data_IF_778726655538
#
_entry.id   IF_778726655538
#
_cell.length_a   1.000
_cell.length_b   1.000
_cell.length_c   1.000
_cell.angle_alpha   90.00
_cell.angle_beta   90.00
_cell.angle_gamma   90.00
#
_symmetry.space_group_name_H-M   'P 1'
#
loop_
_entity.id
_entity.type
_entity.pdbx_description
1 polymer ?
#
# COMPACT_ATOMS: atom_id res chain seq x y z
N UNK A 1 -55.81 46.38 -26.06
CA UNK A 1 -54.50 45.48 -25.93
C UNK A 1 -53.93 46.50 -25.68
N UNK A 2 -53.80 46.34 -24.13
CA UNK A 2 -52.75 45.53 -23.59
C UNK A 2 -51.79 45.22 -23.53
N UNK A 3 -51.29 45.53 -22.57
CA UNK A 3 -50.77 44.99 -20.79
C UNK A 3 -50.12 45.55 -20.31
N UNK A 4 -49.98 46.59 -19.81
CA UNK A 4 -49.93 46.62 -17.67
C UNK A 4 -48.58 45.71 -17.53
N UNK A 5 -48.13 46.69 -17.16
CA UNK A 5 -46.88 46.77 -15.96
C UNK A 5 -47.26 46.61 -14.59
N UNK A 6 -47.26 45.83 -13.95
CA UNK A 6 -47.72 45.69 -12.76
C UNK A 6 -45.93 45.33 -11.93
N UNK A 7 -44.99 46.19 -10.73
CA UNK A 7 -44.66 46.24 -10.14
C UNK A 7 -45.46 45.54 -8.71
N UNK A 8 -44.64 44.75 -8.58
CA UNK A 8 -45.32 44.02 -6.71
C UNK A 8 -44.15 43.77 -5.53
N UNK A 9 -44.35 44.79 -4.70
CA UNK A 9 -43.97 45.05 -4.02
C UNK A 9 -43.32 44.42 -2.72
N UNK A 10 -42.10 44.33 -2.39
CA UNK A 10 -41.75 43.87 -0.93
C UNK A 10 -42.45 43.68 0.17
N UNK A 11 -43.20 42.56 0.57
CA UNK A 11 -43.70 42.51 1.34
C UNK A 11 -42.63 42.07 3.04
N UNK A 12 -42.10 42.97 3.68
CA UNK A 12 -41.57 42.52 4.67
C UNK A 12 -42.27 42.27 6.11
N UNK A 13 -42.31 40.67 6.71
CA UNK A 13 -42.82 39.96 7.27
C UNK A 13 -42.34 39.38 8.18
N UNK A 14 -41.61 39.56 8.95
CA UNK A 14 -41.52 39.07 10.40
C UNK A 14 -40.70 38.32 10.26
N UNK A 15 -39.39 38.16 11.07
CA UNK A 15 -38.30 37.40 11.66
C UNK A 15 -39.08 36.44 13.05
N UNK A 16 -38.66 35.19 12.61
CA UNK A 16 -39.29 34.11 13.88
C UNK A 16 -38.38 34.59 15.18
N UNK A 17 -38.17 34.63 16.07
CA UNK A 17 -37.82 34.86 17.39
C UNK A 17 -37.79 33.55 17.81
N UNK A 18 -35.88 32.71 17.68
CA UNK A 18 -35.91 31.59 17.97
C UNK A 18 -35.45 31.70 19.55
N UNK A 19 -36.59 31.63 20.95
CA UNK A 19 -36.78 31.68 21.99
C UNK A 19 -35.67 30.32 22.41
N UNK A 20 -34.11 30.75 22.65
CA UNK A 20 -33.71 29.30 23.50
C UNK A 20 -33.68 29.56 24.86
N UNK A 21 -34.14 28.50 25.54
CA UNK A 21 -34.70 27.86 26.75
C UNK A 21 -33.23 26.91 26.69
N UNK A 22 -33.08 27.95 27.93
CA UNK A 22 -31.82 27.38 28.87
C UNK A 22 -31.62 25.63 28.92
N UNK A 23 -30.79 24.85 28.64
CA UNK A 23 -30.16 23.41 28.92
C UNK A 23 -30.31 23.13 30.45
N UNK A 24 -31.01 22.56 31.44
CA UNK A 24 -30.35 22.45 32.88
C UNK A 24 -29.67 21.12 32.99
N UNK A 25 -28.65 20.60 33.14
CA UNK A 25 -27.53 20.06 34.09
C UNK A 25 -28.56 18.96 34.88
N UNK A 26 -28.88 17.71 34.46
CA UNK A 26 -29.84 16.84 35.39
C UNK A 26 -28.16 16.04 36.32
N UNK A 27 -28.30 16.79 37.05
CA UNK A 27 -27.06 16.46 38.44
C UNK A 27 -27.30 14.85 38.95
N UNK A 28 -26.78 13.74 38.18
CA UNK A 28 -26.43 12.80 38.47
C UNK A 28 -25.98 12.51 40.25
N UNK A 29 -26.76 11.99 41.12
CA UNK A 29 -26.14 11.51 42.49
C UNK A 29 -25.15 10.63 42.72
N UNK A 30 -24.18 11.50 44.00
CA UNK A 30 -23.26 11.26 44.59
C UNK A 30 -23.61 9.63 45.30
N UNK A 31 -22.49 8.58 44.97
CA UNK A 31 -22.75 7.55 45.76
C UNK A 31 -21.61 7.36 46.95
N UNK A 32 -22.34 8.01 48.11
CA UNK A 32 -21.37 7.85 49.27
C UNK A 32 -20.87 6.32 49.68
N UNK A 33 -19.58 6.59 50.21
CA UNK A 33 -19.08 5.10 51.09
C UNK A 33 -19.88 4.34 51.94
N UNK A 34 -19.69 3.25 52.26
CA UNK A 34 -19.99 2.12 53.50
C UNK A 34 -19.11 1.28 53.06
N UNK A 35 -18.27 1.44 54.74
CA UNK A 35 -17.50 0.57 55.42
C UNK A 35 -18.05 -1.06 55.68
N UNK A 36 -17.30 -2.16 55.54
CA UNK A 36 -17.29 -3.59 55.74
C UNK A 36 -18.06 -3.78 56.81
N UNK A 37 -18.26 -5.53 57.27
CA UNK A 37 -17.98 -6.25 58.33
C UNK A 37 -18.24 -7.49 57.32
N UNK A 38 -17.19 -8.22 57.82
CA UNK A 38 -17.19 -9.58 58.12
C UNK A 38 -17.20 -10.93 57.87
N UNK A 39 -16.87 -11.88 57.05
CA UNK A 39 -16.38 -13.53 57.13
C UNK A 39 -17.60 -13.98 57.67
N UNK A 40 -17.19 -14.91 57.65
CA UNK A 40 -17.55 -16.93 57.87
C UNK A 40 -16.95 -17.60 56.85
N UNK A 41 -16.43 -18.86 57.88
CA UNK A 41 -15.27 -19.62 57.10
C UNK A 41 -15.53 -21.05 56.22
N UNK A 42 -14.56 -21.32 55.36
CA UNK A 42 -14.72 -22.88 55.52
C UNK A 42 -13.13 -23.17 55.42
N UNK A 43 -12.68 -24.65 55.47
CA UNK A 43 -11.58 -24.78 55.62
C UNK A 43 -10.86 -25.99 54.63
N UNK A 44 -9.20 -25.63 54.90
CA UNK A 44 -8.58 -26.64 54.40
C UNK A 44 -7.96 -26.87 52.84
N UNK A 45 -7.01 -26.79 52.82
CA UNK A 45 -5.69 -27.15 53.51
C UNK A 45 -4.28 -27.09 52.52
N UNK A 46 -2.94 -26.40 52.93
CA UNK A 46 -1.52 -26.64 53.20
C UNK A 46 -0.93 -26.55 51.72
N UNK A 47 -0.17 -25.79 51.52
CA UNK A 47 0.95 -25.14 50.81
C UNK A 47 1.94 -26.42 51.32
N UNK A 48 2.73 -26.41 50.00
CA UNK A 48 4.24 -25.85 49.92
C UNK A 48 5.37 -25.33 48.47
N UNK A 49 5.77 -24.72 48.81
CA UNK A 49 6.54 -24.96 46.88
C UNK A 49 7.80 -24.82 47.37
N UNK A 50 8.97 -26.10 47.16
CA UNK A 50 10.54 -26.03 47.28
C UNK A 50 10.36 -27.90 47.28
N UNK A 51 10.70 -27.98 45.82
CA UNK A 51 11.74 -29.54 45.72
C UNK A 51 12.12 -29.49 44.01
N UNK A 52 13.26 -29.57 44.25
CA UNK A 52 13.92 -29.00 42.82
C UNK A 52 14.64 -30.63 42.70
N UNK A 53 14.98 -31.10 41.14
CA UNK A 53 15.61 -32.10 40.08
C UNK A 53 14.78 -33.34 40.54
N UNK A 54 14.52 -33.85 39.01
CA UNK A 54 15.37 -34.91 38.15
C UNK A 54 14.79 -35.39 37.24
N UNK A 55 15.51 -34.97 35.71
CA UNK A 55 15.16 -35.23 34.54
C UNK A 55 14.91 -36.86 34.26
N UNK A 56 13.55 -37.21 33.67
CA UNK A 56 13.95 -38.68 33.60
C UNK A 56 12.82 -39.09 32.54
N UNK A 57 13.28 -39.71 31.56
CA UNK A 57 12.96 -39.98 30.49
C UNK A 57 12.34 -41.60 30.04
N UNK A 58 11.66 -41.54 29.15
CA UNK A 58 11.08 -42.99 28.02
C UNK A 58 9.74 -42.60 27.62
N UNK A 59 9.53 -42.64 25.75
CA UNK A 59 9.90 -43.69 24.87
C UNK A 59 8.10 -43.60 24.40
N UNK A 60 7.40 -43.42 23.40
CA UNK A 60 8.00 -44.12 22.40
C UNK A 60 7.56 -43.84 21.21
N UNK A 61 8.51 -43.27 20.22
CA UNK A 61 8.85 -44.18 19.07
C UNK A 61 7.67 -44.09 17.75
N UNK A 62 7.91 -43.67 16.60
CA UNK A 62 9.66 -44.51 15.86
C UNK A 62 8.76 -43.92 14.26
N UNK A 63 9.37 -43.11 13.40
CA UNK A 63 9.92 -44.01 12.24
C UNK A 63 10.78 -42.82 11.19
N UNK A 64 11.36 -42.69 10.34
CA UNK A 64 12.87 -42.82 10.66
C UNK A 64 13.64 -42.70 8.95
N UNK A 65 14.64 -42.10 8.60
CA UNK A 65 15.24 -42.68 7.88
C UNK A 65 15.65 -41.77 6.72
N UNK A 66 16.63 -41.45 5.78
CA UNK A 66 18.22 -41.93 5.82
C UNK A 66 18.68 -41.00 4.82
N UNK A 67 19.95 -39.72 5.61
CA UNK A 67 21.70 -40.68 5.46
C UNK A 67 21.90 -40.93 4.07
N UNK A 68 23.32 -40.65 3.70
CA UNK A 68 24.58 -40.68 3.99
C UNK A 68 25.81 -39.96 3.16
N UNK A 69 26.87 -40.03 3.46
CA UNK A 69 27.72 -39.88 4.61
C UNK A 69 29.03 -39.26 4.24
N UNK A 70 30.06 -38.71 5.66
CA UNK A 70 31.61 -38.77 5.19
C UNK A 70 32.21 -39.16 4.92
N UNK A 71 33.35 -39.02 5.02
CA UNK A 71 34.99 -39.16 5.07
C UNK A 71 35.76 -38.68 5.41
N UNK A 72 36.35 -38.66 7.02
CA UNK A 72 37.64 -38.31 7.34
C UNK A 72 38.97 -39.16 6.94
N UNK A 73 40.37 -38.66 6.95
CA UNK A 73 41.51 -39.43 7.87
C UNK A 73 42.66 -38.24 7.75
N UNK A 74 43.75 -38.51 7.98
CA UNK A 74 44.92 -37.78 8.71
C UNK A 74 45.89 -37.52 8.49
N UNK A 75 47.39 -36.71 8.58
CA UNK A 75 48.77 -37.32 8.73
C UNK A 75 49.42 -36.16 7.99
N UNK A 76 50.32 -35.77 8.15
CA UNK A 76 52.03 -35.20 8.41
C UNK A 76 53.00 -35.22 7.53
N UNK A 77 53.33 -33.75 6.67
CA UNK A 77 54.97 -33.03 6.82
C UNK A 77 55.57 -33.77 5.93
N UNK A 78 56.07 -32.54 5.26
CA UNK A 78 57.24 -32.14 5.33
C UNK A 78 57.95 -30.66 4.57
N UNK A 79 58.73 -29.88 4.98
CA UNK A 79 59.08 -28.59 4.80
C UNK A 79 59.58 -28.28 3.53
N UNK A 80 59.25 -26.67 3.00
CA UNK A 80 60.57 -26.13 2.09
C UNK A 80 59.83 -25.11 1.06
N UNK A 81 59.70 -24.10 1.64
CA UNK A 81 59.99 -23.00 0.75
C UNK A 81 59.04 -21.93 -0.72
N UNK A 82 58.85 -20.68 -0.25
CA UNK A 82 58.84 -19.00 -1.13
C UNK A 82 57.69 -19.14 -1.80
N UNK A 83 57.09 -18.48 -1.48
CA UNK A 83 56.83 -17.02 -2.29
C UNK A 83 54.94 -17.13 -3.05
N UNK A 84 54.03 -16.42 -2.69
CA UNK A 84 52.89 -16.31 -3.63
C UNK A 84 51.56 -15.58 -1.99
N UNK A 85 51.76 -14.49 -2.32
CA UNK A 85 50.45 -13.93 -1.02
C UNK A 85 48.90 -14.10 -1.69
N UNK A 86 48.05 -14.23 -1.32
CA UNK A 86 47.00 -14.63 -1.27
C UNK A 86 46.03 -13.56 -0.55
N UNK A 87 45.08 -12.57 -1.21
CA UNK A 87 44.15 -12.26 -0.33
C UNK A 87 43.15 -11.47 -1.52
N UNK A 88 41.87 -12.00 -1.52
CA UNK A 88 40.58 -11.68 -2.31
C UNK A 88 40.01 -11.22 -1.16
N UNK A 89 40.31 -10.06 -0.87
CA UNK A 89 38.90 -8.61 -0.11
C UNK A 89 38.70 -8.21 -1.34
N UNK A 90 37.37 -8.27 -1.61
CA UNK A 90 36.15 -7.34 -2.62
C UNK A 90 36.52 -6.07 -1.62
N UNK A 91 36.77 -5.23 -2.14
CA UNK A 91 36.95 -3.84 -1.99
C UNK A 91 36.07 -3.19 -1.63
N UNK A 92 34.96 -2.87 -0.72
CA UNK A 92 34.74 -1.34 -0.43
C UNK A 92 35.15 -0.51 -0.50
N UNK A 93 34.70 0.59 -1.26
CA UNK A 93 35.85 1.86 -1.57
C UNK A 93 34.83 2.50 -0.83
N UNK A 94 35.78 2.99 0.64
CA UNK A 94 35.36 3.62 1.73
C UNK A 94 35.18 4.86 0.95
N UNK A 95 34.11 6.22 1.22
CA UNK A 95 33.83 7.67 0.62
C UNK A 95 34.72 8.34 1.01
N UNK A 96 36.28 7.98 1.25
CA UNK A 96 36.60 9.17 1.50
C UNK A 96 37.56 9.64 0.83
N UNK A 97 37.94 9.29 -0.55
CA UNK A 97 38.99 9.50 -0.94
C UNK A 97 38.72 10.41 -2.38
N UNK A 98 37.37 10.89 -2.23
CA UNK A 98 36.85 11.72 -3.86
C UNK A 98 37.15 13.05 -3.59
N UNK A 99 37.42 13.54 -2.68
CA UNK A 99 37.91 15.46 -2.80
C UNK A 99 39.45 15.52 -2.90
N UNK A 100 40.41 14.58 -3.18
CA UNK A 100 41.54 14.78 -3.32
C UNK A 100 42.48 14.11 -4.31
N UNK A 101 41.56 14.44 -5.71
CA UNK A 101 41.67 13.77 -6.79
C UNK A 101 42.69 15.08 -7.27
N UNK A 102 43.87 14.80 -7.70
CA UNK A 102 45.19 15.73 -8.76
C UNK A 102 45.06 15.54 -9.75
N UNK A 103 44.67 16.55 -10.64
CA UNK A 103 44.17 16.88 -12.03
C UNK A 103 45.30 16.39 -12.92
N UNK A 104 46.31 15.49 -12.65
CA UNK A 104 47.50 15.10 -12.89
C UNK A 104 47.24 13.27 -13.09
N UNK A 105 46.42 12.53 -13.91
CA UNK A 105 46.42 11.20 -14.43
C UNK A 105 45.67 11.25 -15.99
N UNK A 106 46.38 11.26 -17.11
CA UNK A 106 45.98 10.99 -18.15
C UNK A 106 45.73 9.20 -18.13
N UNK A 107 44.61 8.59 -17.47
CA UNK A 107 44.67 7.20 -17.44
C UNK A 107 43.25 6.71 -16.87
N UNK A 108 42.33 7.41 -18.04
CA UNK A 108 41.17 5.93 -18.27
C UNK A 108 40.22 6.82 -18.77
N UNK A 109 40.41 6.75 -20.23
CA UNK A 109 38.31 6.62 -21.13
C UNK A 109 37.22 6.67 -20.34
N UNK A 110 37.39 5.18 -19.47
CA UNK A 110 36.67 4.48 -19.04
C UNK A 110 36.64 5.17 -17.38
N UNK A 111 37.18 5.73 -16.81
CA UNK A 111 36.83 6.27 -15.58
C UNK A 111 36.43 7.79 -15.67
N UNK A 112 36.56 8.29 -16.75
CA UNK A 112 35.98 9.60 -17.07
C UNK A 112 34.52 9.44 -17.34
N UNK A 113 34.13 8.61 -18.26
CA UNK A 113 33.27 7.72 -18.74
C UNK A 113 31.88 7.42 -17.62
N UNK A 114 32.51 6.72 -16.67
CA UNK A 114 32.01 5.91 -15.19
C UNK A 114 31.75 7.15 -14.29
N UNK A 115 33.08 8.41 -14.09
CA UNK A 115 32.59 9.64 -13.50
C UNK A 115 31.13 10.42 -14.53
N UNK A 116 31.60 10.22 -15.36
CA UNK A 116 30.38 11.22 -16.53
C UNK A 116 28.86 10.48 -16.27
N UNK A 117 28.97 9.63 -15.90
CA UNK A 117 28.14 8.24 -16.07
C UNK A 117 27.46 8.64 -14.63
N UNK A 118 28.17 8.48 -13.69
CA UNK A 118 27.65 8.52 -12.05
C UNK A 118 26.86 10.28 -12.19
N UNK A 119 27.95 11.09 -12.86
CA UNK A 119 27.13 12.30 -12.99
C UNK A 119 26.00 12.76 -13.93
N UNK A 120 25.34 11.95 -14.33
CA UNK A 120 24.39 11.93 -14.98
C UNK A 120 23.15 12.04 -14.42
N UNK A 121 22.43 13.04 -14.06
CA UNK A 121 21.27 13.61 -12.97
C UNK A 121 20.42 12.04 -13.43
N UNK A 122 19.87 11.23 -12.27
CA UNK A 122 19.14 10.13 -12.57
C UNK A 122 17.72 10.46 -12.72
N UNK A 123 16.96 9.95 -13.72
CA UNK A 123 15.56 10.27 -13.43
C UNK A 123 15.20 9.92 -12.63
N UNK A 124 15.20 9.16 -11.97
CA UNK A 124 14.73 8.13 -10.62
C UNK A 124 15.37 7.97 -9.50
N UNK A 125 14.87 7.59 -8.35
CA UNK A 125 15.89 6.91 -7.13
C UNK A 125 16.71 5.98 -7.39
N UNK A 126 17.31 5.27 -6.68
CA UNK A 126 17.59 3.99 -6.68
C UNK A 126 17.00 3.17 -6.00
N UNK A 127 16.57 1.71 -6.82
CA UNK A 127 15.52 0.73 -6.34
C UNK A 127 16.27 0.13 -4.69
N UNK A 128 15.75 0.23 -3.76
CA UNK A 128 15.46 -0.71 -2.74
C UNK A 128 14.90 -1.54 -2.76
N UNK A 129 16.17 -2.11 -2.14
CA UNK A 129 15.86 -3.85 -1.78
C UNK A 129 15.71 -4.30 -0.15
N UNK A 130 14.91 -4.66 0.36
CA UNK A 130 13.79 -5.02 1.74
C UNK A 130 14.64 -6.69 1.52
N UNK A 131 14.75 -7.07 2.77
CA UNK A 131 15.12 -8.15 3.27
C UNK A 131 13.78 -9.32 3.79
N UNK A 132 12.76 -8.11 3.90
CA UNK A 132 11.08 -8.73 4.06
C UNK A 132 10.61 -8.31 2.79
N UNK A 133 9.21 -9.18 2.94
CA UNK A 133 8.19 -8.83 1.65
C UNK A 133 7.45 -7.45 1.97
N UNK A 134 7.57 -6.52 1.49
CA UNK A 134 6.63 -5.56 1.68
C UNK A 134 5.31 -5.38 0.90
N UNK A 135 4.74 -5.64 1.83
CA UNK A 135 2.94 -5.43 1.99
C UNK A 135 2.28 -4.27 1.46
N UNK A 136 3.13 -3.06 2.13
CA UNK A 136 2.04 -1.57 1.61
C UNK A 136 3.07 -0.52 1.48
N UNK A 137 3.19 0.45 0.68
CA UNK A 137 3.75 1.66 0.75
C UNK A 137 3.05 2.88 0.77
N UNK A 138 3.21 3.89 1.44
CA UNK A 138 3.07 5.51 0.97
C UNK A 138 4.20 6.09 0.90
N UNK A 139 3.91 7.17 0.13
CA UNK A 139 4.37 8.48 0.11
C UNK A 139 3.79 9.53 0.77
N UNK A 140 5.10 10.31 1.78
CA UNK A 140 4.41 11.24 2.10
C UNK A 140 3.98 12.26 1.30
N UNK A 141 2.79 12.91 1.71
CA UNK A 141 2.15 14.58 1.27
C UNK A 141 3.05 15.60 0.54
N UNK A 142 4.28 15.52 1.40
CA UNK A 142 4.70 16.70 1.16
C UNK A 142 6.54 16.57 1.23
N UNK A 143 6.79 15.99 1.79
CA UNK A 143 8.40 15.80 1.98
C UNK A 143 9.04 14.32 1.10
N UNK A 144 10.26 14.24 0.67
CA UNK A 144 10.94 12.90 -0.25
C UNK A 144 10.99 11.46 0.56
N UNK A 145 10.14 11.30 1.47
CA UNK A 145 9.86 10.38 2.17
C UNK A 145 8.90 9.25 1.90
N UNK A 146 9.44 8.12 1.82
CA UNK A 146 8.16 6.62 1.65
C UNK A 146 8.27 6.01 2.93
N UNK A 147 7.23 5.80 3.48
CA UNK A 147 6.94 4.29 4.27
C UNK A 147 6.41 3.40 3.71
N UNK A 148 6.67 2.05 4.41
CA UNK A 148 7.41 0.63 3.79
C UNK A 148 6.64 -0.36 5.21
N UNK A 149 5.48 -1.07 4.94
CA UNK A 149 4.98 -1.66 5.40
C UNK A 149 5.16 -3.39 5.54
N UNK A 150 6.09 -4.16 6.52
CA UNK A 150 6.64 -5.59 5.91
C UNK A 150 5.91 -6.45 6.61
N UNK A 151 5.58 -7.48 6.17
CA UNK A 151 5.00 -9.05 6.58
C UNK A 151 5.48 -8.99 8.11
N UNK A 152 6.54 -8.62 8.63
CA UNK A 152 7.62 -9.26 9.83
C UNK A 152 6.61 -8.22 10.94
N UNK A 153 5.89 -7.11 10.68
CA UNK A 153 5.26 -6.37 11.38
C UNK A 153 5.97 -4.50 11.59
N UNK A 154 7.10 -5.14 11.02
CA UNK A 154 7.87 -3.35 11.14
C UNK A 154 7.63 -2.29 10.35
N UNK A 155 7.73 -1.31 10.20
CA UNK A 155 7.26 0.03 9.51
C UNK A 155 8.46 0.63 9.19
N UNK A 156 8.82 0.88 7.79
CA UNK A 156 10.42 1.38 7.58
C UNK A 156 9.97 2.54 6.86
N UNK A 157 10.27 3.77 7.43
CA UNK A 157 10.52 5.44 6.82
C UNK A 157 11.77 5.40 6.08
N UNK A 158 11.71 5.49 4.80
CA UNK A 158 12.79 5.68 3.87
C UNK A 158 12.87 7.09 3.40
N UNK A 159 14.26 7.61 3.75
CA UNK A 159 14.00 9.10 2.72
C UNK A 159 14.78 8.66 1.46
N UNK A 160 14.32 9.68 0.40
CA UNK A 160 14.83 8.53 -1.08
C UNK A 160 14.90 10.20 -1.31
N UNK A 161 16.20 10.18 -2.65
CA UNK A 161 16.46 11.35 -3.06
C UNK A 161 16.76 10.30 -4.89
N UNK A 162 17.02 11.19 -5.61
CA UNK A 162 18.01 10.55 -6.99
C UNK A 162 19.14 10.13 -6.77
N UNK A 163 19.43 10.46 -5.94
CA UNK A 163 20.91 9.79 -5.78
C UNK A 163 21.09 8.61 -4.78
N UNK A 164 20.11 8.62 -3.84
CA UNK A 164 20.74 8.03 -2.78
C UNK A 164 19.14 7.80 -1.69
N UNK A 165 18.70 6.58 -1.69
CA UNK A 165 17.81 6.29 -0.60
C UNK A 165 18.13 5.26 0.36
N UNK A 166 17.99 5.33 1.86
CA UNK A 166 18.77 5.64 3.39
C UNK A 166 17.13 5.41 3.84
N UNK A 167 17.94 4.49 5.21
CA UNK A 167 16.52 4.45 6.36
C UNK A 167 16.96 5.85 7.26
N UNK A 168 15.36 6.11 7.64
CA UNK A 168 15.47 7.24 8.25
C UNK A 168 14.91 6.44 9.57
N UNK A 169 13.78 6.11 9.52
CA UNK A 169 13.35 5.37 11.39
C UNK A 169 12.99 3.97 10.10
N UNK A 170 12.77 3.16 11.84
CA UNK A 170 12.21 1.92 11.72
C UNK A 170 11.17 1.61 12.90
N UNK A 171 10.34 1.08 12.86
CA UNK A 171 8.89 0.91 13.81
C UNK A 171 8.89 -0.28 13.63
N UNK A 172 8.78 -1.06 14.66
CA UNK A 172 8.66 -2.00 15.46
C UNK A 172 7.04 -1.94 16.13
N UNK A 173 5.75 -2.18 14.61
CA UNK A 173 4.86 -1.14 14.90
C UNK A 173 3.88 -2.27 15.34
N UNK A 174 3.83 -3.21 14.85
CA UNK A 174 2.89 -4.64 14.75
C UNK A 174 3.78 -6.36 15.28
N UNK A 175 3.20 -7.20 16.18
CA UNK A 175 3.65 -8.42 16.45
C UNK A 175 3.43 -9.38 14.90
N UNK A 176 2.34 -8.62 14.18
CA UNK A 176 2.24 -9.49 12.31
C UNK A 176 1.95 -8.62 11.60
N UNK A 177 2.38 -9.10 10.23
CA UNK A 177 2.44 -8.59 8.96
C UNK A 177 1.38 -7.26 9.23
N UNK A 178 2.02 -5.86 8.46
CA UNK A 178 1.62 -5.17 8.55
C UNK A 178 0.90 -5.50 7.37
N UNK A 179 -0.43 -4.49 7.00
CA UNK A 179 -1.47 -4.61 6.29
C UNK A 179 -1.55 -3.20 4.73
N UNK A 180 -1.58 -2.44 5.74
CA UNK A 180 -1.57 -0.70 5.25
C UNK A 180 -1.29 -0.07 5.90
N UNK A 181 -0.26 1.00 5.16
CA UNK A 181 0.48 2.32 6.03
C UNK A 181 0.07 3.46 5.26
N UNK A 182 -0.60 4.98 5.45
CA UNK A 182 -0.68 5.91 5.07
C UNK A 182 -0.21 6.79 6.45
N UNK A 183 -0.24 8.05 5.49
CA UNK A 183 0.10 9.42 6.44
C UNK A 183 -0.80 9.71 6.38
N UNK A 184 -1.50 10.84 7.00
CA UNK A 184 -2.70 11.98 6.79
C UNK A 184 -1.86 12.93 6.20
N UNK A 185 -3.06 13.58 5.30
CA UNK A 185 -2.83 14.62 4.69
C UNK A 185 -1.86 15.77 5.06
N UNK A 186 -1.80 16.30 6.01
CA UNK A 186 -0.72 17.20 6.34
C UNK A 186 0.72 16.49 6.82
N UNK A 187 1.04 14.84 7.13
CA UNK A 187 2.03 14.36 7.33
C UNK A 187 2.51 14.13 8.03
N UNK A 188 2.44 14.75 9.54
CA UNK A 188 2.58 14.80 10.49
C UNK A 188 2.32 13.41 11.53
N UNK A 189 1.43 12.77 10.83
CA UNK A 189 1.35 11.30 11.25
C UNK A 189 1.48 10.21 10.22
N UNK A 190 2.00 9.11 10.63
CA UNK A 190 1.74 7.82 10.09
C UNK A 190 0.85 6.89 10.89
N UNK A 191 0.22 6.50 9.73
CA UNK A 191 -1.21 5.38 10.45
C UNK A 191 -0.35 3.77 10.26
N UNK A 192 -0.69 2.97 11.21
CA UNK A 192 -0.34 1.61 9.97
C UNK A 192 -1.61 0.30 10.95
N UNK A 193 -2.14 0.03 10.02
CA UNK A 193 -2.86 -1.19 10.61
C UNK A 193 -1.85 -3.10 10.25
N UNK A 194 -2.60 -3.75 11.01
CA UNK A 194 -1.67 -4.92 10.78
C UNK A 194 -2.80 -6.24 11.19
N UNK A 195 -2.30 -7.12 10.32
CA UNK A 195 -2.92 -8.96 10.73
C UNK A 195 -3.09 -9.50 12.61
N UNK A 196 -2.28 -8.42 13.35
CA UNK A 196 -2.76 -8.73 14.71
C UNK A 196 -3.78 -7.76 15.24
N UNK A 197 -4.58 -7.13 14.49
CA UNK A 197 -6.06 -6.68 14.74
C UNK A 197 -5.67 -5.19 15.54
N UNK A 198 -4.70 -4.58 15.47
CA UNK A 198 -4.05 -3.36 16.12
C UNK A 198 -3.70 -2.33 15.35
N UNK A 199 -4.26 -1.04 15.77
CA UNK A 199 -3.53 0.49 14.61
C UNK A 199 -2.81 0.95 15.43
N UNK A 200 -1.58 1.32 14.58
CA UNK A 200 -0.38 2.30 15.53
C UNK A 200 -0.90 3.43 14.31
N UNK A 201 -0.82 4.57 15.34
CA UNK A 201 -0.70 5.67 14.78
C UNK A 201 1.00 6.31 15.73
N UNK A 202 1.80 6.82 15.11
CA UNK A 202 3.35 7.07 15.33
C UNK A 202 3.23 8.16 14.81
N UNK A 203 4.13 9.84 15.45
CA UNK A 203 4.19 10.93 14.81
C UNK A 203 5.53 10.83 14.15
N UNK A 204 5.71 11.37 12.93
CA UNK A 204 6.45 11.30 11.69
C UNK A 204 8.23 11.98 12.01
N UNK A 205 7.69 12.98 12.50
CA UNK A 205 9.16 14.09 13.11
C UNK A 205 9.82 13.39 13.89
N UNK A 206 9.37 12.76 15.35
CA UNK A 206 9.61 12.54 16.99
C UNK A 206 9.81 10.68 16.64
N UNK A 207 9.09 10.11 15.70
CA UNK A 207 8.99 8.62 15.58
C UNK A 207 7.93 7.88 16.94
N UNK A 208 7.63 8.68 17.33
CA UNK A 208 6.86 8.08 18.81
C UNK A 208 5.69 7.59 18.64
N UNK A 209 4.89 6.86 19.19
CA UNK A 209 4.19 6.16 19.44
C UNK A 209 2.71 7.49 19.97
N UNK A 210 2.10 7.78 18.87
CA UNK A 210 1.10 8.61 19.19
C UNK A 210 -0.28 8.53 19.86
N UNK A 211 -0.53 7.25 19.40
CA UNK A 211 -1.83 6.41 19.80
C UNK A 211 -1.77 5.11 19.26
N UNK A 212 -2.33 4.12 19.97
CA UNK A 212 -2.36 2.73 19.84
C UNK A 212 -4.15 1.94 20.06
N UNK A 213 -4.62 1.08 19.18
CA UNK A 213 -5.54 0.69 19.49
C UNK A 213 -5.32 -1.11 19.51
N UNK A 214 -5.66 -1.66 20.92
CA UNK A 214 -5.28 -2.49 20.79
C UNK A 214 -6.68 -3.59 20.84
N UNK A 215 -6.55 -4.72 19.70
CA UNK A 215 -7.94 -5.10 19.54
C UNK A 215 -9.13 -4.43 18.50
N UNK A 216 -8.17 -3.77 18.06
CA UNK A 216 -9.24 -2.78 17.08
C UNK A 216 -10.13 -2.88 16.33
N UNK A 217 -9.99 -4.41 15.84
CA UNK A 217 -11.06 -5.22 15.04
C UNK A 217 -11.25 -6.82 16.16
N UNK A 218 -12.09 -7.33 15.65
CA UNK A 218 -12.07 -8.60 15.83
C UNK A 218 -11.46 -9.60 15.12
N UNK A 219 -11.41 -9.15 14.36
CA UNK A 219 -10.38 -9.85 12.94
C UNK A 219 -9.27 -8.57 12.37
N UNK A 220 -8.41 -9.83 11.41
CA UNK A 220 -7.26 -8.51 11.18
C UNK A 220 -8.04 -7.38 10.36
N UNK A 221 -6.96 -6.55 10.42
CA UNK A 221 -7.29 -4.88 9.34
C UNK A 221 -7.07 -5.30 8.45
N UNK A 222 -7.23 -5.27 6.80
CA UNK A 222 -6.77 -5.41 5.99
C UNK A 222 -6.60 -3.98 4.94
N UNK A 223 -7.27 -3.08 5.29
CA UNK A 223 -7.22 -1.65 4.58
C UNK A 223 -7.24 -0.77 5.42
N UNK A 224 -7.24 0.21 5.25
CA UNK A 224 -7.51 1.94 5.58
C UNK A 224 -7.74 2.84 4.26
N UNK A 225 -8.26 3.70 5.18
CA UNK A 225 -8.24 5.17 4.20
C UNK A 225 -8.51 6.35 4.75
N UNK A 226 -7.38 7.62 4.97
CA UNK A 226 -8.05 8.77 5.38
C UNK A 226 -8.85 9.35 4.87
N UNK A 227 -9.51 10.25 5.69
CA UNK A 227 -10.94 10.66 5.52
C UNK A 227 -10.48 12.46 5.55
N UNK A 228 -9.72 12.62 6.82
CA UNK A 228 -9.49 13.95 7.17
C UNK A 228 -8.16 14.15 8.17
N UNK A 229 -7.84 14.99 8.70
CA UNK A 229 -6.60 14.80 9.45
C UNK A 229 -6.74 14.33 10.51
N UNK A 230 -8.09 13.95 11.17
CA UNK A 230 -8.38 13.58 12.26
C UNK A 230 -9.11 12.05 12.04
N UNK A 231 -9.99 12.16 11.06
CA UNK A 231 -10.69 10.91 10.69
C UNK A 231 -10.40 9.88 9.61
N UNK A 232 -10.22 8.79 10.06
CA UNK A 232 -10.02 7.76 9.41
C UNK A 232 -10.92 6.61 8.78
N UNK A 233 -10.97 5.66 8.10
CA UNK A 233 -11.66 4.00 8.11
C UNK A 233 -10.65 2.75 7.78
N UNK A 234 -11.03 2.05 8.78
CA UNK A 234 -10.03 0.96 8.44
C UNK A 234 -11.60 -0.20 8.21
N UNK A 235 -10.95 -0.87 7.17
CA UNK A 235 -12.01 -2.73 6.78
C UNK A 235 -10.92 -3.55 7.03
N UNK A 236 -11.76 -4.83 7.72
CA UNK A 236 -11.11 -5.96 8.44
C UNK A 236 -11.26 -7.32 7.30
N UNK A 237 -10.54 -7.99 7.16
CA UNK A 237 -11.17 -9.42 6.69
C UNK A 237 -12.28 -9.86 6.97
N UNK A 238 -12.87 -9.68 7.90
CA UNK A 238 -14.76 -10.23 8.25
C UNK A 238 -15.66 -9.08 7.45
N UNK A 239 -15.06 -7.80 6.38
CA UNK A 239 -16.06 -7.03 5.90
C UNK A 239 -16.50 -5.98 7.06
N UNK A 240 -16.37 -5.58 7.97
CA UNK A 240 -16.23 -4.78 9.14
C UNK A 240 -16.01 -3.64 8.88
N UNK A 241 -16.55 -2.84 8.34
CA UNK A 241 -16.05 -1.02 8.10
C UNK A 241 -16.10 -0.72 9.59
N UNK A 242 -14.81 0.46 10.52
CA UNK A 242 -14.85 0.96 11.64
C UNK A 242 -14.31 2.59 11.06
N UNK A 243 -15.37 3.41 11.44
CA UNK A 243 -14.53 5.05 11.51
C UNK A 243 -13.93 5.41 12.53
N UNK A 244 -12.54 5.85 12.56
CA UNK A 244 -12.01 6.38 13.88
C UNK A 244 -11.65 7.91 14.03
N UNK A 245 -11.49 8.10 14.99
CA UNK A 245 -11.15 9.84 15.32
C UNK A 245 -10.14 9.69 16.39
N UNK A 246 -8.94 10.33 15.87
CA UNK A 246 -7.81 10.22 16.18
C UNK A 246 -7.62 11.31 17.52
N UNK A 247 -9.21 11.42 17.94
CA UNK A 247 -9.10 12.41 19.08
C UNK A 247 -10.19 11.68 20.13
N UNK A 248 -10.39 10.36 19.29
CA UNK A 248 -11.37 9.38 20.20
C UNK A 248 -10.72 7.97 20.97
N UNK A 249 -11.13 7.61 21.83
CA UNK A 249 -10.34 6.13 21.90
C UNK A 249 -11.64 4.66 21.33
N UNK A 250 -12.88 5.27 21.25
CA UNK A 250 -13.73 4.08 20.67
C UNK A 250 -14.12 4.67 19.22
N UNK A 251 -14.34 3.07 18.27
CA UNK A 251 -15.21 4.12 16.98
C UNK A 251 -15.88 4.64 16.91
N UNK A 252 -15.98 5.69 16.27
CA UNK A 252 -17.50 6.45 16.00
C UNK A 252 -18.28 5.68 15.52
N UNK A 253 -18.27 5.19 14.09
CA UNK A 253 -19.13 3.93 13.47
C UNK A 253 -18.81 2.35 13.37
N UNK A 254 -19.36 1.74 13.52
CA UNK A 254 -19.19 0.32 12.94
C UNK A 254 -20.52 0.22 12.16
N UNK A 255 -19.95 -0.63 10.79
CA UNK A 255 -20.85 -1.16 9.98
C UNK A 255 -20.61 -2.54 9.18
N UNK A 256 -21.48 -3.78 9.17
CA UNK A 256 -21.01 -5.00 8.76
C UNK A 256 -22.14 -5.37 8.10
N UNK A 257 -21.93 -5.02 6.50
CA UNK A 257 -23.06 -5.72 5.09
C UNK A 257 -22.50 -6.63 4.36
N UNK A 258 -20.95 -6.85 4.15
CA UNK A 258 -20.45 -7.85 3.16
C UNK A 258 -19.82 -8.60 4.80
N UNK A 259 -19.64 -10.08 4.07
CA UNK A 259 -19.19 -11.14 4.61
C UNK A 259 -17.78 -11.40 4.52
N UNK A 260 -17.14 -10.66 3.26
CA UNK A 260 -15.67 -10.69 3.03
C UNK A 260 -14.71 -9.69 3.02
N UNK A 261 -13.79 -10.10 2.99
CA UNK A 261 -12.63 -8.96 3.19
C UNK A 261 -12.92 -7.33 2.46
N UNK A 262 -12.76 -6.56 3.28
CA UNK A 262 -12.40 -4.63 2.68
C UNK A 262 -11.43 -5.05 1.57
N UNK A 263 -11.46 -5.01 0.39
CA UNK A 263 -10.03 -4.53 0.02
C UNK A 263 -9.65 -3.25 -0.41
N UNK A 264 -10.43 -2.61 -0.30
CA UNK A 264 -10.04 -1.14 -0.76
C UNK A 264 -10.95 0.01 -0.31
N UNK A 265 -10.65 1.15 0.39
CA UNK A 265 -12.06 2.40 0.47
C UNK A 265 -11.30 3.43 0.00
N UNK A 266 -12.13 4.32 -0.44
CA UNK A 266 -11.50 5.80 -0.96
C UNK A 266 -13.29 6.58 -0.59
N UNK A 267 -12.60 8.00 -0.46
CA UNK A 267 -13.47 8.79 -0.21
C UNK A 267 -13.47 10.33 -1.87
N UNK A 268 -13.91 10.68 -1.65
CA UNK A 268 -13.79 11.97 -2.46
C UNK A 268 -13.33 13.17 -2.21
N UNK A 269 -13.17 14.49 -2.38
CA UNK A 269 -12.40 15.77 -1.76
C UNK A 269 -13.95 16.34 -1.41
N UNK A 270 -15.13 16.08 -1.53
CA UNK A 270 -16.47 16.64 -0.56
C UNK A 270 -16.28 15.91 0.50
N UNK A 271 -15.92 14.74 1.01
CA UNK A 271 -16.18 13.75 1.81
C UNK A 271 -17.14 13.36 2.35
N UNK A 272 -18.58 13.32 1.32
CA UNK A 272 -19.78 13.16 1.78
C UNK A 272 -19.70 11.77 1.85
N UNK A 273 -19.53 10.84 1.08
CA UNK A 273 -19.69 9.40 0.85
C UNK A 273 -18.13 8.67 0.74
N UNK A 274 -18.30 7.75 1.36
CA UNK A 274 -17.32 7.06 1.80
C UNK A 274 -17.89 5.42 1.26
N UNK A 275 -16.73 5.20 0.02
CA UNK A 275 -16.94 3.64 -0.53
C UNK A 275 -15.84 2.95 0.18
N UNK A 276 -16.33 1.35 0.14
CA UNK A 276 -15.90 -0.03 0.06
C UNK A 276 -16.15 -0.96 -0.84
N UNK A 277 -14.98 -1.67 -1.29
CA UNK A 277 -14.91 -2.43 -2.22
C UNK A 277 -14.59 -3.71 -1.14
N UNK A 278 -15.28 -5.03 -1.61
CA UNK A 278 -15.38 -6.39 -1.12
C UNK A 278 -14.96 -7.22 -1.95
N UNK A 279 -14.32 -8.20 -1.15
CA UNK A 279 -14.06 -9.86 -2.10
C UNK A 279 -15.12 -10.47 -2.24
N UNK A 280 -16.68 -10.27 -1.65
CA UNK A 280 -17.59 -10.76 -1.99
C UNK A 280 -18.18 -10.03 -3.36
N UNK A 281 -17.66 -9.45 -3.98
CA UNK A 281 -17.56 -8.42 -5.11
C UNK A 281 -19.08 -7.40 -5.16
N UNK A 282 -18.89 -6.51 -3.88
CA UNK A 282 -20.00 -5.58 -3.63
C UNK A 282 -19.40 -4.44 -3.41
N UNK A 283 -20.04 -3.34 -4.09
CA UNK A 283 -19.35 -1.89 -3.48
C UNK A 283 -20.85 -1.38 -2.82
N UNK A 284 -20.03 -0.79 -1.28
CA UNK A 284 -21.07 -0.46 -0.78
C UNK A 284 -20.44 0.73 -0.24
N UNK A 285 -21.63 1.82 -0.07
CA UNK A 285 -21.12 3.40 0.09
C UNK A 285 -21.80 3.45 1.26
N UNK A 286 -21.21 3.99 2.32
CA UNK A 286 -22.00 4.99 3.30
C UNK A 286 -21.66 6.42 3.20
N UNK A 287 -22.54 7.35 3.77
CA UNK A 287 -23.12 8.61 4.13
C UNK A 287 -22.17 8.95 5.19
N UNK A 288 -21.34 9.52 5.28
CA UNK A 288 -19.93 10.14 6.38
C UNK A 288 -20.84 10.84 7.48
N UNK A 289 -21.27 11.94 6.98
CA UNK A 289 -22.56 12.87 8.17
C UNK A 289 -23.24 12.33 8.76
N UNK A 290 -24.26 11.49 7.65
CA UNK A 290 -25.18 10.99 8.19
C UNK A 290 -24.77 9.07 8.93
N UNK A 291 -23.93 8.29 9.02
CA UNK A 291 -23.43 7.79 10.04
C UNK A 291 -24.20 6.56 9.05
N UNK A 292 -24.42 6.30 8.17
CA UNK A 292 -25.31 5.36 7.79
C UNK A 292 -24.90 4.85 6.19
N UNK A 293 -24.92 3.40 6.04
CA UNK A 293 -25.07 3.36 4.52
C UNK A 293 -26.15 3.53 3.63
N UNK A 294 -25.60 4.08 3.00
CA UNK A 294 -26.41 4.88 1.65
C UNK A 294 -26.46 3.91 0.50
N UNK A 295 -25.93 3.20 -0.12
CA UNK A 295 -26.41 2.83 -1.62
C UNK A 295 -25.36 1.06 -1.25
N UNK A 296 -25.67 0.49 -1.89
CA UNK A 296 -24.94 -1.17 -2.12
C UNK A 296 -25.06 -1.24 -3.46
N UNK A 297 -24.04 -2.05 -4.24
CA UNK A 297 -24.18 -2.41 -5.73
C UNK A 297 -24.90 -3.51 -6.00
N UNK A 298 -25.43 -3.98 -7.00
CA UNK A 298 -25.39 -5.42 -7.47
C UNK A 298 -24.40 -5.91 -7.16
N UNK A 299 -24.39 -7.27 -6.53
CA UNK A 299 -22.79 -8.53 -6.70
C UNK A 299 -22.41 -8.59 -8.17
N UNK A 300 -21.33 -8.42 -8.11
CA UNK A 300 -20.51 -9.24 -9.12
C UNK A 300 -20.07 -10.40 -8.87
N UNK A 301 -19.76 -10.99 -10.10
CA UNK A 301 -18.88 -12.68 -10.08
C UNK A 301 -17.50 -12.47 -9.48
N UNK A 302 -17.33 -11.34 -9.05
CA UNK A 302 -15.86 -11.75 -9.15
C UNK A 302 -15.56 -10.32 -8.41
N UNK A 303 -14.28 -10.75 -7.34
CA UNK A 303 -13.63 -9.53 -6.39
C UNK A 303 -12.99 -7.99 -7.09
N UNK A 304 -13.52 -7.30 -6.61
CA UNK A 304 -13.42 -6.07 -6.41
C UNK A 304 -11.83 -5.65 -5.64
N UNK A 305 -11.24 -5.43 -6.07
CA UNK A 305 -9.77 -5.12 -5.22
C UNK A 305 -9.52 -4.03 -5.54
N UNK A 306 -9.48 -2.64 -6.06
CA UNK A 306 -9.22 -1.34 -6.23
C UNK A 306 -10.03 -0.77 -6.34
N UNK A 307 -9.39 0.94 -6.55
CA UNK A 307 -10.44 1.95 -7.03
C UNK A 307 -10.11 2.87 -7.05
N UNK A 308 -10.17 4.04 -7.93
CA UNK A 308 -10.13 5.15 -8.28
C UNK A 308 -10.94 6.38 -8.97
N UNK A 309 -10.76 7.25 -8.14
CA UNK A 309 -12.09 8.42 -8.52
C UNK A 309 -11.36 9.36 -9.27
N UNK A 310 -12.15 9.97 -10.69
CA UNK A 310 -11.77 10.22 -11.81
C UNK A 310 -12.87 11.45 -12.36
N UNK A 311 -12.01 12.37 -13.35
CA UNK A 311 -12.99 13.32 -13.80
C UNK A 311 -13.30 14.38 -13.17
N UNK A 312 -12.26 14.76 -12.02
CA UNK A 312 -12.72 15.90 -11.07
C UNK A 312 -13.98 15.18 -10.00
N UNK A 313 -14.13 13.66 -9.93
CA UNK A 313 -14.68 13.58 -8.59
C UNK A 313 -16.14 13.09 -9.05
N UNK A 314 -16.19 12.75 -10.74
CA UNK A 314 -17.80 12.33 -11.69
C UNK A 314 -17.65 11.37 -11.65
N UNK A 315 -16.85 10.20 -11.66
CA UNK A 315 -16.29 9.14 -11.81
C UNK A 315 -15.66 8.14 -11.12
N UNK A 316 -16.41 7.11 -10.69
CA UNK A 316 -15.63 6.35 -10.20
C UNK A 316 -14.91 4.83 -10.75
N UNK A 317 -14.18 4.58 -11.17
CA UNK A 317 -13.36 3.04 -11.65
C UNK A 317 -13.02 2.25 -10.46
N UNK A 318 -13.36 0.75 -10.26
CA UNK A 318 -13.22 -0.42 -9.72
C UNK A 318 -12.72 -1.39 -10.47
N UNK A 319 -11.29 -1.91 -10.15
CA UNK A 319 -10.79 -3.00 -10.82
C UNK A 319 -11.39 -4.29 -10.03
N UNK A 320 -11.52 -5.34 -10.78
CA UNK A 320 -11.28 -6.44 -10.25
C UNK A 320 -10.12 -7.34 -10.23
N UNK A 321 -10.45 -8.33 -9.75
CA UNK A 321 -9.13 -9.71 -9.53
C UNK A 321 -9.19 -10.65 -10.75
N UNK A 322 -10.19 -10.40 -11.98
CA UNK A 322 -10.07 -10.30 -13.31
C UNK A 322 -9.29 -10.00 -14.54
N UNK A 323 -9.31 -8.49 -13.90
CA UNK A 323 -8.47 -7.60 -14.91
C UNK A 323 -10.00 -6.94 -15.64
N UNK A 324 -11.17 -6.64 -14.97
CA UNK A 324 -12.27 -5.73 -15.54
C UNK A 324 -11.98 -4.49 -14.98
N UNK A 325 -12.64 -3.32 -15.46
CA UNK A 325 -12.97 -2.61 -14.95
C UNK A 325 -14.10 -1.85 -14.86
N UNK A 326 -14.85 -1.28 -13.95
CA UNK A 326 -16.04 -0.88 -13.90
C UNK A 326 -16.33 0.30 -13.63
N UNK A 327 -17.15 1.13 -14.85
CA UNK A 327 -17.22 2.95 -13.90
C UNK A 327 -18.38 2.88 -13.84
N UNK A 328 -18.39 3.65 -12.35
CA UNK A 328 -20.04 4.11 -11.95
C UNK A 328 -19.82 5.76 -11.95
N UNK A 329 -21.11 6.46 -12.31
CA UNK A 329 -21.06 7.71 -12.05
C UNK A 329 -21.43 8.46 -10.51
N UNK A 330 -20.46 9.27 -10.57
CA UNK A 330 -19.96 9.23 -8.91
C UNK A 330 -21.75 9.68 -7.90
N UNK A 331 -22.64 9.60 -6.71
CA UNK A 331 -23.58 9.78 -6.26
C UNK A 331 -24.01 8.24 -6.88
N UNK A 332 -24.34 7.70 -8.02
CA UNK A 332 -24.89 6.45 -8.34
C UNK A 332 -24.55 5.09 -8.49
N UNK A 333 -24.13 4.93 -7.29
CA UNK A 333 -23.52 3.68 -7.31
C UNK A 333 -24.23 2.04 -7.26
N UNK A 334 -25.60 2.50 -7.34
CA UNK A 334 -26.24 0.42 -7.76
C UNK A 334 -25.64 -0.07 -8.52
N UNK A 335 -25.54 1.07 -9.94
CA UNK A 335 -25.18 0.32 -11.29
C UNK A 335 -23.82 1.03 -11.50
N UNK A 336 -23.06 0.21 -12.46
CA UNK A 336 -21.84 0.64 -13.07
C UNK A 336 -22.46 1.30 -14.37
N UNK A 337 -22.08 1.96 -15.34
CA UNK A 337 -22.48 2.70 -15.80
C UNK A 337 -21.79 2.41 -17.32
N UNK A 338 -20.59 1.70 -16.83
CA UNK A 338 -19.52 1.48 -18.10
C UNK A 338 -18.59 0.38 -17.57
N UNK A 339 -18.25 -0.62 -18.29
CA UNK A 339 -17.76 -1.79 -18.32
C UNK A 339 -16.22 -1.89 -19.12
N UNK A 340 -15.26 -1.76 -18.95
CA UNK A 340 -13.73 -2.21 -20.19
C UNK A 340 -13.04 -3.10 -19.20
N UNK A 341 -11.99 -4.19 -20.32
CA UNK A 341 -11.33 -4.86 -20.11
C UNK A 341 -10.22 -3.91 -20.18
N UNK A 342 -9.56 -3.95 -18.89
CA UNK A 342 -7.92 -2.95 -19.19
C UNK A 342 -6.99 -3.64 -18.85
N UNK A 343 -7.12 -4.94 -19.04
CA UNK A 343 -5.92 -5.88 -19.68
C UNK A 343 -5.84 -6.36 -20.85
N UNK A 344 -5.23 -5.84 -21.40
CA UNK A 344 -4.39 -6.91 -23.24
C UNK A 344 -4.15 -7.86 -22.91
N UNK A 345 -4.05 -8.68 -21.80
CA UNK A 345 -4.07 -9.83 -21.10
C UNK A 345 -5.44 -10.39 -20.60
N UNK A 346 -6.41 -11.02 -21.14
CA UNK A 346 -7.14 -11.54 -20.74
C UNK A 346 -7.01 -12.85 -19.84
N UNK A 347 -7.27 -12.46 -18.41
CA UNK A 347 -6.65 -13.04 -17.17
C UNK A 347 -5.33 -12.57 -16.14
N UNK A 348 -4.84 -11.68 -17.17
CA UNK A 348 -4.01 -11.02 -15.11
C UNK A 348 -4.94 -9.99 -13.98
N UNK A 349 -5.11 -10.51 -13.02
CA UNK A 349 -5.55 -9.74 -11.94
C UNK A 349 -5.04 -8.62 -12.06
N UNK A 350 -5.78 -7.20 -11.44
CA UNK A 350 -5.73 -6.07 -11.15
C UNK A 350 -5.55 -5.94 -9.67
N UNK A 351 -4.03 -5.89 -8.91
CA UNK A 351 -4.52 -5.76 -7.34
C UNK A 351 -4.61 -4.32 -6.96
N UNK A 352 -3.44 -3.00 -7.44
CA UNK A 352 -4.05 -1.71 -7.05
C UNK A 352 -4.17 -1.03 -8.22
N UNK A 353 -4.68 -0.14 -8.59
CA UNK A 353 -4.59 0.85 -9.38
C UNK A 353 -4.51 2.65 -8.89
N UNK A 354 -3.88 3.76 -9.30
CA UNK A 354 -3.72 4.75 -8.94
C UNK A 354 -3.72 5.72 -10.12
N UNK A 355 -4.71 6.75 -9.67
CA UNK A 355 -4.98 7.43 -10.54
C UNK A 355 -3.71 8.69 -11.01
N UNK A 356 -3.43 8.89 -11.83
CA UNK A 356 -2.30 9.62 -12.38
C UNK A 356 -2.74 11.14 -12.82
N UNK A 357 -3.73 11.36 -13.85
CA UNK A 357 -4.63 12.61 -13.79
C UNK A 357 -5.97 12.02 -14.28
N UNK A 358 -6.58 13.04 -14.53
CA UNK A 358 -8.31 13.35 -15.10
C UNK A 358 -8.46 11.94 -15.33
N UNK A 359 -8.00 10.85 -16.39
CA UNK A 359 -8.10 10.28 -17.43
C UNK A 359 -7.45 9.17 -17.19
N UNK A 360 -5.68 9.16 -17.02
CA UNK A 360 -5.23 8.52 -17.24
C UNK A 360 -4.88 7.30 -15.32
N UNK A 361 -4.97 6.42 -15.32
CA UNK A 361 -4.30 5.60 -14.25
C UNK A 361 -3.26 4.76 -14.49
N UNK A 362 -2.21 4.90 -13.49
CA UNK A 362 -1.60 3.39 -13.65
C UNK A 362 -2.00 1.98 -12.37
N UNK A 363 -2.09 0.66 -12.74
CA UNK A 363 -2.82 -0.52 -12.65
C UNK A 363 -1.09 -1.61 -12.24
N UNK A 364 -1.75 -2.54 -11.60
CA UNK A 364 -0.34 -3.28 -10.83
C UNK A 364 -1.28 -4.56 -11.66
N UNK A 365 -0.65 -5.30 -11.71
CA UNK A 365 -0.93 -6.53 -12.04
C UNK A 365 -0.06 -7.69 -11.07
N UNK A 366 -0.72 -9.09 -11.00
CA UNK A 366 -0.83 -9.98 -10.46
C UNK A 366 0.84 -10.55 -11.55
N UNK A 367 0.84 -10.17 -12.75
CA UNK A 367 1.99 -10.87 -13.78
C UNK A 367 3.14 -9.37 -13.58
N UNK A 368 3.03 -8.99 -12.43
CA UNK A 368 4.22 -8.11 -12.15
C UNK A 368 4.04 -6.99 -13.51
N UNK A 369 3.49 -6.81 -13.75
CA UNK A 369 3.65 -5.58 -14.92
C UNK A 369 2.71 -4.58 -14.05
N UNK A 370 3.03 -3.32 -14.50
CA UNK A 370 2.71 -1.83 -14.36
C UNK A 370 2.35 -1.30 -15.96
N UNK A 371 0.63 -1.07 -15.47
CA UNK A 371 0.06 -0.34 -17.31
C UNK A 371 -0.28 0.76 -16.81
N UNK A 372 -0.07 1.61 -17.88
CA UNK A 372 -1.20 3.10 -17.39
C UNK A 372 -1.97 2.71 -18.99
N UNK A 373 -3.11 3.07 -18.28
CA UNK A 373 -4.37 2.95 -19.22
C UNK A 373 -5.10 4.23 -18.76
N UNK A 374 -5.65 4.87 -20.20
CA UNK A 374 -6.56 5.94 -20.45
C UNK A 374 -8.07 5.13 -20.17
N UNK A 375 -8.80 5.61 -19.32
CA UNK A 375 -10.05 5.26 -18.84
C UNK A 375 -11.23 5.09 -19.31
N UNK A 376 -11.35 6.56 -20.39
CA UNK A 376 -12.93 6.46 -21.63
C UNK A 376 -12.02 7.28 -22.53
N UNK A 377 -11.34 5.92 -23.52
CA UNK A 377 -12.36 4.89 -24.12
C UNK A 377 -12.20 3.64 -23.01
N UNK A 378 -11.08 3.68 -21.95
CA UNK A 378 -10.90 2.23 -21.45
C UNK A 378 -9.65 1.75 -22.37
N UNK A 379 -8.46 2.19 -22.49
CA UNK A 379 -7.39 1.37 -23.52
C UNK A 379 -6.12 1.53 -22.68
N UNK A 380 -5.17 0.24 -22.94
CA UNK A 380 -3.79 0.72 -22.54
C UNK A 380 -3.23 1.61 -22.99
N UNK A 381 -1.89 2.35 -22.46
CA UNK A 381 -1.19 3.24 -23.05
C UNK A 381 -0.28 2.13 -23.48
N UNK A 382 0.41 1.97 -22.36
CA UNK A 382 1.38 0.91 -22.44
C UNK A 382 1.69 0.35 -21.23
N UNK A 383 2.82 -0.42 -21.02
CA UNK A 383 3.93 -0.81 -19.66
C UNK A 383 5.24 0.48 -19.38
N UNK A 384 4.61 0.79 -18.01
CA UNK A 384 5.37 1.69 -17.21
C UNK A 384 6.61 1.04 -16.85
N UNK A 385 6.34 0.01 -16.12
CA UNK A 385 7.82 -0.81 -15.23
C UNK A 385 7.12 -2.02 -14.86
N UNK A 386 8.39 -3.16 -14.72
CA UNK A 386 7.88 -4.20 -14.60
C UNK A 386 8.83 -4.90 -13.20
N UNK A 387 8.19 -5.67 -12.66
CA UNK A 387 8.67 -6.93 -11.51
C UNK A 387 8.49 -8.04 -12.00
N UNK A 388 9.59 -8.41 -11.12
CA UNK A 388 9.71 -10.22 -11.66
C UNK A 388 8.33 -10.98 -11.59
N UNK A 389 7.91 -10.83 -10.14
CA UNK A 389 6.67 -11.34 -9.50
C UNK A 389 5.49 -10.22 -9.72
N UNK A 390 4.34 -10.34 -8.81
CA UNK A 390 3.36 -9.85 -8.70
C UNK A 390 3.48 -8.61 -8.15
N UNK A 391 2.76 -7.46 -8.38
CA UNK A 391 2.69 -6.20 -7.90
C UNK A 391 1.84 -5.65 -6.81
N UNK A 392 2.12 -5.69 -5.39
CA UNK A 392 1.31 -5.80 -4.57
C UNK A 392 0.57 -4.23 -4.29
N UNK A 393 1.22 -3.50 -4.13
CA UNK A 393 1.18 -1.83 -4.42
C UNK A 393 1.35 -1.02 -4.90
N UNK A 394 1.29 -0.27 -5.18
CA UNK A 394 1.63 1.31 -6.27
C UNK A 394 1.14 2.40 -5.51
N UNK A 395 2.23 3.43 -5.12
CA UNK A 395 1.91 5.26 -4.74
C UNK A 395 2.48 5.43 -5.90
N UNK A 396 1.84 6.94 -5.66
CA UNK A 396 2.23 8.28 -6.46
C UNK A 396 2.87 9.15 -5.52
N UNK A 397 4.03 9.90 -5.91
CA UNK A 397 4.49 10.99 -4.55
C UNK A 397 3.66 12.12 -5.30
N UNK A 398 3.92 12.92 -4.08
CA UNK A 398 3.18 14.47 -4.06
C UNK A 398 3.23 15.35 -5.27
N UNK A 399 4.64 15.18 -5.98
CA UNK A 399 4.39 15.87 -7.31
C UNK A 399 3.83 15.23 -8.71
N UNK A 400 3.17 14.32 -8.32
CA UNK A 400 2.95 13.76 -9.38
C UNK A 400 3.75 12.72 -10.36
N UNK A 401 5.29 13.47 -10.28
CA UNK A 401 6.73 13.05 -11.28
C UNK A 401 7.22 11.28 -11.08
N UNK A 402 6.62 10.43 -9.96
CA UNK A 402 7.04 9.74 -9.72
C UNK A 402 6.08 8.59 -8.86
N UNK A 403 6.24 7.04 -9.30
CA UNK A 403 5.44 6.37 -8.53
C UNK A 403 6.77 5.15 -8.13
N UNK A 404 6.12 4.99 -7.03
CA UNK A 404 6.65 3.86 -6.00
C UNK A 404 6.31 2.02 -6.30
N UNK A 405 6.28 1.40 -6.48
CA UNK A 405 5.73 -0.41 -6.67
C UNK A 405 6.73 -1.25 -6.10
N UNK A 406 5.49 -1.50 -5.37
CA UNK A 406 6.67 -2.76 -4.64
C UNK A 406 6.04 -4.42 -5.18
N UNK A 407 6.69 -5.69 -4.83
CA UNK A 407 6.30 -6.60 -5.87
C UNK A 407 6.80 -8.06 -4.70
N UNK A 408 6.28 -9.24 -4.82
CA UNK A 408 6.62 -9.87 -4.20
C UNK A 408 8.25 -10.06 -4.69
N UNK A 409 9.13 -9.60 -5.31
CA UNK A 409 10.10 -9.79 -5.19
C UNK A 409 11.41 -9.05 -4.47
N UNK A 410 10.62 -8.19 -3.27
CA UNK A 410 11.27 -7.51 -2.29
C UNK A 410 12.34 -6.50 -2.52
N UNK A 411 11.81 -5.96 -3.90
CA UNK A 411 12.47 -4.89 -4.67
C UNK A 411 11.24 -3.55 -4.74
N UNK A 412 11.74 -2.83 -4.13
CA UNK A 412 10.52 -1.63 -4.32
C UNK A 412 11.61 -0.61 -5.34
N UNK A 413 10.54 -0.42 -6.81
CA UNK A 413 11.20 0.79 -7.57
C UNK A 413 10.34 1.65 -7.61
N UNK A 414 11.09 2.87 -8.26
CA UNK A 414 11.05 4.24 -8.65
C UNK A 414 10.88 3.84 -9.95
N UNK A 415 9.27 4.16 -10.80
CA UNK A 415 9.22 5.12 -11.99
C UNK A 415 8.78 6.55 -11.94
N UNK A 416 9.29 6.92 -13.23
CA UNK A 416 9.18 8.49 -13.68
C UNK A 416 8.03 8.42 -14.67
N UNK A 417 7.36 9.26 -13.94
CA UNK A 417 6.09 9.58 -14.97
C UNK A 417 5.33 10.83 -14.96
N UNK A 418 6.36 11.70 -15.22
CA UNK A 418 6.42 13.12 -15.40
C UNK A 418 5.67 13.66 -17.16
N UNK A 419 6.21 12.52 -17.66
CA UNK A 419 5.93 12.48 -19.37
C UNK A 419 4.39 12.21 -19.48
N UNK A 420 3.29 11.84 -18.48
CA UNK A 420 1.89 11.40 -18.82
C UNK A 420 1.15 13.35 -18.48
N UNK A 421 1.89 14.58 -18.12
CA UNK A 421 2.04 15.74 -18.78
C UNK A 421 1.81 16.21 -19.48
N UNK A 422 2.94 15.99 -20.35
CA UNK A 422 2.64 16.25 -21.78
C UNK A 422 1.88 15.59 -22.64
N UNK A 423 0.90 14.59 -22.40
CA UNK A 423 0.50 13.32 -23.19
C UNK A 423 -1.00 13.90 -23.84
N UNK A 424 -1.14 14.60 -25.01
CA UNK A 424 -1.86 15.30 -25.68
C UNK A 424 -3.11 14.13 -25.65
N UNK A 425 -4.50 15.06 -25.64
CA UNK A 425 -5.82 14.21 -25.53
C UNK A 425 -5.86 13.22 -26.70
N UNK A 426 -5.83 11.64 -26.54
CA UNK A 426 -6.26 10.58 -27.59
C UNK A 426 -7.42 11.09 -28.04
N UNK A 427 -7.16 10.98 -29.19
CA UNK A 427 -8.67 11.23 -30.13
C UNK A 427 -10.08 9.94 -29.68
N UNK A 428 -10.80 9.91 -28.86
CA UNK A 428 -11.57 8.80 -28.74
C UNK A 428 -12.12 7.97 -29.64
N UNK A 429 -11.90 8.37 -31.15
CA UNK A 429 -12.11 7.46 -32.09
C UNK A 429 -10.92 7.06 -32.94
N UNK A 430 -9.63 7.55 -32.32
CA UNK A 430 -8.60 6.68 -32.86
C UNK A 430 -8.54 5.38 -32.21
N UNK A 431 -8.24 3.89 -33.25
CA UNK A 431 -8.01 2.76 -33.51
C UNK A 431 -7.32 2.77 -32.61
N UNK A 432 -6.59 1.36 -31.94
CA UNK A 432 -5.41 1.58 -31.12
C UNK A 432 -4.41 1.00 -32.05
N UNK A 433 -3.37 2.02 -32.28
CA UNK A 433 -2.02 1.99 -33.09
C UNK A 433 -1.47 0.39 -32.38
N UNK A 434 -1.57 -0.79 -33.04
CA UNK A 434 -1.56 -1.64 -32.57
C UNK A 434 0.15 -1.84 -32.28
N UNK A 435 0.88 -1.13 -33.25
CA UNK A 435 2.27 -0.73 -33.72
C UNK A 435 3.01 0.35 -32.08
N UNK A 436 1.42 1.73 -31.77
CA UNK A 436 2.20 1.89 -30.40
C UNK A 436 2.25 1.23 -29.02
N UNK A 437 1.05 0.12 -28.97
CA UNK A 437 1.72 -0.99 -27.91
C UNK A 437 2.78 -1.67 -28.14
N UNK A 438 3.65 -1.46 -28.79
CA UNK A 438 4.78 -2.22 -28.79
C UNK A 438 5.74 -1.49 -28.72
N UNK A 439 6.38 -0.56 -27.97
CA UNK A 439 7.34 0.36 -27.34
C UNK A 439 6.61 1.19 -26.08
N UNK A 440 7.02 0.37 -25.02
CA UNK A 440 7.30 0.46 -23.46
C UNK A 440 7.01 2.31 -23.34
N UNK A 441 6.45 2.75 -22.48
CA UNK A 441 6.78 4.10 -22.10
C UNK A 441 7.76 4.52 -21.81
N UNK A 442 8.31 5.83 -21.65
CA UNK A 442 9.83 6.24 -21.35
C UNK A 442 10.92 5.66 -20.40
N UNK A 443 9.41 5.12 -19.41
CA UNK A 443 10.03 4.84 -17.83
C UNK A 443 10.04 2.96 -17.89
N UNK A 444 9.83 2.66 -18.99
CA UNK A 444 10.38 1.28 -19.10
C UNK A 444 11.77 1.03 -19.76
N UNK A 445 12.23 -0.35 -19.54
CA UNK A 445 13.85 -0.45 -20.46
C UNK A 445 12.83 -1.65 -21.61
N UNK A 446 12.18 -1.62 -21.58
CA UNK A 446 11.84 -2.86 -22.83
C UNK A 446 11.28 -2.38 -24.52
N UNK A 447 11.69 -2.44 -25.47
CA UNK A 447 11.22 -1.63 -26.45
C UNK A 447 10.83 -2.40 -27.18
N UNK A 448 10.62 -3.26 -27.35
CA UNK A 448 9.61 -4.48 -28.05
C UNK A 448 8.90 -5.78 -27.40
N UNK A 449 7.74 -5.77 -28.12
CA UNK A 449 7.13 -7.27 -27.39
C UNK A 449 7.23 -8.62 -27.56
N UNK A 450 8.94 -8.79 -28.32
CA UNK A 450 9.09 -9.85 -28.48
C UNK A 450 9.86 -10.58 -27.32
N UNK A 451 10.98 -9.50 -26.27
CA UNK A 451 11.28 -9.80 -25.22
C UNK A 451 10.36 -10.36 -24.33
N UNK A 452 9.01 -10.55 -24.41
CA UNK A 452 8.10 -10.79 -23.74
C UNK A 452 8.02 -12.20 -23.74
N UNK A 453 8.22 -12.74 -25.06
CA UNK A 453 8.43 -14.42 -25.55
C UNK A 453 9.45 -14.81 -25.38
N UNK A 454 10.60 -14.16 -25.19
CA UNK A 454 11.91 -14.83 -25.36
C UNK A 454 12.73 -15.46 -24.28
N UNK A 455 12.04 -15.41 -22.84
CA UNK A 455 12.30 -16.49 -21.95
C UNK A 455 11.38 -17.44 -21.86
N UNK A 456 10.19 -17.53 -22.85
CA UNK A 456 9.41 -18.69 -22.55
C UNK A 456 10.00 -19.44 -23.96
N UNK A 457 10.66 -19.12 -24.52
CA UNK A 457 11.15 -20.28 -25.81
C UNK A 457 12.58 -20.46 -25.63
N UNK A 458 13.14 -20.36 -24.32
CA UNK A 458 14.74 -21.09 -24.35
C UNK A 458 14.31 -22.49 -24.12
N UNK A 459 13.32 -23.06 -24.13
CA UNK A 459 13.52 -25.20 -23.34
C UNK A 459 13.12 -25.56 -24.34
N UNK A 460 12.65 -25.38 -25.52
CA UNK A 460 12.92 -26.09 -26.90
C UNK A 460 14.01 -26.45 -27.50
N UNK A 461 15.55 -26.60 -27.57
CA UNK A 461 16.20 -26.57 -28.49
C UNK A 461 16.83 -28.18 -27.86
N UNK A 462 16.52 -29.00 -27.29
CA UNK A 462 16.99 -30.56 -26.74
C UNK A 462 16.44 -31.20 -27.45
N UNK A 463 16.68 -32.20 -28.55
CA UNK A 463 16.19 -33.06 -29.15
C UNK A 463 16.16 -32.87 -31.06
N UNK A 464 16.93 -33.40 -31.59
CA UNK A 464 16.64 -33.78 -32.81
C UNK A 464 18.52 -33.97 -33.63
N UNK A 465 19.14 -34.85 -34.14
CA UNK A 465 20.43 -35.21 -34.52
C UNK A 465 20.74 -36.60 -34.72
N UNK A 466 20.60 -36.91 -35.39
CA UNK A 466 21.00 -39.01 -35.44
C UNK A 466 22.31 -38.23 -36.01
#
# INVERSE_FOLDING_TARGET
MGDDSDDDEFDSGTEPEFLMEPYVLEEFPIMDEIEGDEVEEDEGSDYNPNEEIVIGTSSSDEDDSDDSDSDKDDEAGNAGGAEGEDSSTKNLIPKRVIDDYDEEMEEDEVIKAIITEIKKPRSKPPDIKTEDFVTDLCFHPDQDILAVGTTTGDVIVYKFTNDECTIMNTHEAHTKSVRDVEFNPDGDVLISTARDRSIMVTDVETGKLKRFWDDAHDEPVYTMSMITEHTFATGDDDGVLKLWDLRQKEPIFKLKEVEDFISCIITNEQKKYLLMTSGDGYLTTINIPQRKMYVQSEPYEEELTCMGVFRKDSKLVVGSSKGNFYTFNWGQFGYHCDAFIGNACPKAGVNKMVPITERIAVTGGEDGILRAMHLVPGRVLGVVGQHSLAVETIDINSTGELIASSSHDNDIRFWNIKYFEEFDDIKYNSKPDKKAMTHNLPSSKQTNAADFFSGLAGDQSGTEGD
#
